data_IF_478524395468
#
_entry.id   IF_478524395468
#
_cell.length_a   1.000
_cell.length_b   1.000
_cell.length_c   1.000
_cell.angle_alpha   90.00
_cell.angle_beta   90.00
_cell.angle_gamma   90.00
#
_symmetry.space_group_name_H-M   'P 1'
#
loop_
_entity.id
_entity.type
_entity.pdbx_description
1 polymer ?
#
# COMPACT_ATOMS: atom_id res chain seq x y z
N UNK A 1 -1.81 21.26 -2.14
CA UNK A 1 -2.20 20.25 -3.61
C UNK A 1 -1.57 19.13 -3.15
N UNK A 2 -0.43 18.65 -2.56
CA UNK A 2 0.16 17.69 -2.13
C UNK A 2 -0.22 16.76 -0.71
N UNK A 3 -0.98 17.80 0.51
CA UNK A 3 -1.63 17.12 1.08
C UNK A 3 -2.25 15.58 1.24
N UNK A 4 -3.24 15.75 0.40
CA UNK A 4 -4.02 14.56 0.09
C UNK A 4 -3.55 13.26 -0.10
N UNK A 5 -2.36 13.67 -1.48
CA UNK A 5 -1.46 12.25 -1.53
C UNK A 5 -0.81 12.11 -0.55
N UNK A 6 -0.31 12.84 0.11
CA UNK A 6 0.55 12.21 1.28
C UNK A 6 -0.25 11.49 2.46
N UNK A 7 -1.83 11.62 2.49
CA UNK A 7 -2.85 10.98 3.58
C UNK A 7 -3.22 10.20 3.19
N UNK A 8 -3.24 9.84 1.58
CA UNK A 8 -3.52 9.00 0.58
C UNK A 8 -2.53 7.75 0.50
N UNK A 9 -1.50 7.89 0.96
CA UNK A 9 -0.32 7.38 1.60
C UNK A 9 -0.33 6.63 2.39
N UNK A 10 -0.42 7.26 3.56
CA UNK A 10 -0.81 6.95 4.56
C UNK A 10 -1.89 5.60 4.62
N UNK A 11 -2.94 6.19 4.29
CA UNK A 11 -4.13 5.09 4.23
C UNK A 11 -3.53 3.95 3.84
N UNK A 12 -3.17 4.00 2.40
CA UNK A 12 -2.73 2.97 1.53
C UNK A 12 -1.62 2.14 2.16
N UNK A 13 -0.56 2.72 2.83
CA UNK A 13 0.46 2.06 3.73
C UNK A 13 0.42 1.58 4.79
N UNK A 14 -0.94 1.96 5.39
CA UNK A 14 -1.19 0.80 6.47
C UNK A 14 -2.46 0.07 6.31
N UNK A 15 -2.76 0.17 5.31
CA UNK A 15 -3.54 -0.93 4.74
C UNK A 15 -3.30 -1.87 4.05
N UNK A 16 -1.83 -2.05 3.03
CA UNK A 16 -1.71 -2.57 2.41
C UNK A 16 -0.47 -3.52 3.36
N UNK A 17 -0.41 -2.94 4.73
CA UNK A 17 0.63 -4.02 5.47
C UNK A 17 -0.62 -4.87 6.01
N UNK A 18 -2.05 -4.39 6.30
CA UNK A 18 -2.96 -4.63 6.53
C UNK A 18 -3.59 -6.37 6.07
N UNK A 19 -3.36 -5.72 4.59
CA UNK A 19 -4.18 -6.87 3.56
C UNK A 19 -3.27 -7.75 3.08
N UNK A 20 -1.50 -7.38 3.72
CA UNK A 20 -0.51 -8.24 3.75
C UNK A 20 -0.38 -9.54 4.36
N UNK A 21 -1.06 -8.83 5.88
CA UNK A 21 -1.18 -9.89 7.00
C UNK A 21 -2.51 -10.50 7.07
N UNK A 22 -3.65 -10.33 6.32
CA UNK A 22 -4.70 -10.89 6.40
C UNK A 22 -4.65 -12.04 4.96
N UNK A 23 -3.53 -11.75 4.09
CA UNK A 23 -3.78 -12.56 2.95
C UNK A 23 -2.75 -13.87 3.10
N UNK A 24 -2.32 -13.61 4.60
CA UNK A 24 -0.77 -14.77 4.65
C UNK A 24 -1.68 -16.30 5.19
N UNK A 25 -2.79 -16.38 5.65
CA UNK A 25 -3.79 -17.76 5.63
C UNK A 25 -4.27 -18.14 4.58
N UNK A 26 -4.15 -17.75 3.31
CA UNK A 26 -4.29 -18.49 1.93
C UNK A 26 -3.64 -19.33 1.66
N UNK A 27 -2.57 -19.37 2.21
CA UNK A 27 -1.64 -20.65 1.65
C UNK A 27 -1.89 -21.79 2.17
N UNK A 28 -2.52 -21.74 3.26
CA UNK A 28 -3.01 -23.07 4.33
C UNK A 28 -4.16 -23.17 3.61
N UNK A 29 -5.05 -22.76 2.40
CA UNK A 29 -6.07 -23.50 1.35
C UNK A 29 -5.64 -23.70 0.77
N UNK A 30 -5.99 -25.79 0.69
CA UNK A 30 -5.08 -26.23 -0.72
C UNK A 30 -6.50 -27.06 -1.04
N UNK A 31 -6.69 -28.04 -2.07
CA UNK A 31 -7.69 -28.57 -2.88
C UNK A 31 -7.13 -29.12 -4.18
N UNK A 32 -7.23 -29.91 -4.20
CA UNK A 32 -6.97 -30.73 -5.50
C UNK A 32 -7.58 -30.34 -6.69
N UNK A 33 -8.86 -29.99 -6.61
CA UNK A 33 -9.66 -29.31 -7.72
C UNK A 33 -9.13 -27.57 -7.91
N UNK A 34 -9.15 -27.25 -8.91
CA UNK A 34 -8.65 -26.03 -8.98
C UNK A 34 -10.00 -24.83 -8.62
N UNK A 35 -11.13 -25.73 -9.14
CA UNK A 35 -12.58 -24.96 -9.28
C UNK A 35 -12.73 -24.38 -7.48
N UNK A 36 -12.73 -25.83 -7.07
CA UNK A 36 -13.06 -25.90 -5.56
C UNK A 36 -11.40 -24.74 -4.66
N UNK A 37 -10.60 -25.22 -5.25
CA UNK A 37 -9.40 -24.23 -4.67
C UNK A 37 -9.49 -22.38 -4.65
N UNK A 38 -10.29 -21.83 -6.00
CA UNK A 38 -10.98 -20.54 -6.75
C UNK A 38 -11.77 -20.54 -5.41
N UNK A 39 -13.00 -21.31 -5.27
CA UNK A 39 -14.37 -20.83 -4.74
C UNK A 39 -13.64 -20.57 -3.13
N UNK A 40 -12.62 -21.63 -2.85
CA UNK A 40 -12.65 -21.58 -1.00
C UNK A 40 -11.18 -20.07 -0.68
N UNK A 41 -10.42 -19.81 -1.88
CA UNK A 41 -9.72 -18.72 -1.77
C UNK A 41 -10.80 -17.54 -1.92
N UNK A 42 -11.71 -17.18 -2.60
CA UNK A 42 -12.82 -16.01 -2.57
C UNK A 42 -13.80 -16.35 -1.12
N UNK A 43 -13.68 -17.24 -0.74
CA UNK A 43 -14.80 -17.80 0.59
C UNK A 43 -13.64 -16.81 1.43
N UNK A 44 -12.71 -17.48 1.64
CA UNK A 44 -11.53 -17.04 2.66
C UNK A 44 -11.28 -15.59 2.59
N UNK A 45 -11.13 -15.15 1.45
CA UNK A 45 -11.23 -13.23 1.37
C UNK A 45 -12.94 -13.23 2.36
N UNK A 46 -13.69 -13.40 1.52
CA UNK A 46 -14.74 -13.05 1.80
C UNK A 46 -15.37 -12.90 3.60
N UNK A 47 -14.80 -13.99 4.50
CA UNK A 47 -14.92 -14.19 5.84
C UNK A 47 -14.12 -13.45 6.30
N UNK A 48 -12.75 -13.08 5.54
CA UNK A 48 -11.60 -12.89 6.78
C UNK A 48 -11.65 -11.32 6.81
N UNK A 49 -12.45 -11.02 7.83
CA UNK A 49 -12.78 -9.22 8.14
C UNK A 49 -11.20 -8.55 8.43
N UNK A 50 -10.28 -9.52 8.37
CA UNK A 50 -9.13 -9.18 8.80
C UNK A 50 -8.31 -9.01 7.15
N UNK A 51 -8.98 -8.87 6.00
CA UNK A 51 -8.88 -8.44 4.78
C UNK A 51 -9.64 -7.54 4.41
N UNK A 52 -11.37 -7.82 4.44
CA UNK A 52 -12.04 -6.90 4.10
C UNK A 52 -12.16 -5.56 4.28
N UNK A 53 -11.83 -5.52 6.28
CA UNK A 53 -12.33 -4.20 6.49
C UNK A 53 -10.61 -3.19 5.99
N UNK A 54 -9.50 -3.42 5.62
CA UNK A 54 -8.53 -2.92 5.16
C UNK A 54 -8.96 -2.37 3.85
N UNK A 55 -9.56 -3.69 3.16
CA UNK A 55 -9.48 -3.56 1.84
C UNK A 55 -10.55 -2.19 1.31
N UNK A 56 -11.38 -2.28 2.35
CA UNK A 56 -13.09 -0.96 2.31
C UNK A 56 -12.07 0.68 2.25
N UNK A 57 -11.69 0.43 3.57
CA UNK A 57 -10.61 1.54 3.98
C UNK A 57 -9.52 1.83 2.60
N UNK A 58 -8.72 0.78 2.20
CA UNK A 58 -8.03 1.14 0.99
C UNK A 58 -8.59 1.53 -0.52
N UNK A 59 -10.03 1.21 -0.48
CA UNK A 59 -10.92 1.62 -1.20
C UNK A 59 -11.39 3.14 -1.12
N UNK A 60 -11.46 3.32 0.10
CA UNK A 60 -11.89 5.00 0.35
C UNK A 60 -10.39 5.88 -0.07
N UNK A 61 -9.37 5.19 0.65
CA UNK A 61 -8.48 5.60 -0.38
C UNK A 61 -7.92 6.19 -1.69
N UNK A 62 -8.88 5.45 -2.44
CA UNK A 62 -8.54 5.40 -3.92
C UNK A 62 -9.44 6.49 -4.34
N UNK A 63 -10.43 6.89 -3.55
CA UNK A 63 -11.55 8.14 -3.77
C UNK A 63 -10.95 9.58 -3.20
N UNK A 64 -9.74 9.23 -2.12
CA UNK A 64 -9.19 10.78 -2.25
C UNK A 64 -7.75 10.92 -2.89
N UNK A 65 -7.18 9.45 -3.36
CA UNK A 65 -6.10 10.00 -4.60
C UNK A 65 -6.89 10.34 -5.67
N UNK A 66 -8.06 9.99 -5.99
CA UNK A 66 -9.03 10.56 -7.59
C UNK A 66 -9.20 11.73 -7.59
N UNK A 67 -9.57 12.09 -6.22
CA UNK A 67 -9.97 14.18 -5.80
C UNK A 67 -8.48 14.75 -5.94
N UNK A 68 -7.38 13.87 -5.20
CA UNK A 68 -5.77 14.55 -5.61
C UNK A 68 -5.21 14.79 -6.74
N UNK A 69 -5.63 13.99 -7.56
CA UNK A 69 -5.41 13.56 -9.02
C UNK A 69 -5.97 14.92 -10.16
N UNK A 70 -7.22 15.39 -9.71
CA UNK A 70 -8.26 16.45 -10.41
C UNK A 70 -7.39 17.77 -10.21
N UNK A 71 -6.63 17.42 -9.05
CA UNK A 71 -6.10 19.12 -8.84
C UNK A 71 -4.71 19.27 -8.77
N UNK A 72 -4.32 17.54 -9.13
CA UNK A 72 -2.27 17.71 -9.29
C UNK A 72 -2.15 16.97 -10.44
N UNK A 73 -0.48 17.30 -10.86
CA UNK A 73 0.05 16.72 -11.87
C UNK A 73 -0.03 15.12 -11.79
N UNK A 74 -0.49 14.56 -12.99
CA UNK A 74 -0.56 13.01 -12.63
C UNK A 74 0.56 12.56 -12.46
N UNK A 75 1.81 12.83 -13.34
CA UNK A 75 3.74 13.02 -13.15
C UNK A 75 3.93 13.33 -11.63
N UNK A 76 3.43 13.64 -11.15
CA UNK A 76 3.88 14.10 -9.86
C UNK A 76 3.25 13.42 -8.87
N UNK A 77 1.79 13.24 -8.82
CA UNK A 77 0.68 12.93 -8.23
C UNK A 77 1.48 11.18 -7.88
N UNK A 78 1.41 10.72 -9.13
CA UNK A 78 1.78 9.02 -8.59
C UNK A 78 2.84 8.62 -8.21
N UNK A 79 4.16 9.45 -8.38
CA UNK A 79 5.83 8.90 -8.07
C UNK A 79 5.20 9.19 -6.34
N UNK A 80 5.16 10.26 -6.34
CA UNK A 80 5.29 10.33 -4.66
C UNK A 80 4.02 9.63 -3.89
N UNK A 81 2.74 9.48 -4.35
CA UNK A 81 2.14 8.51 -3.46
C UNK A 81 2.29 7.41 -4.01
N UNK A 82 3.11 6.62 -4.59
CA UNK A 82 3.76 5.07 -4.47
C UNK A 82 5.11 5.42 -3.70
N UNK A 83 6.05 6.22 -3.63
CA UNK A 83 7.26 5.95 -3.13
C UNK A 83 6.60 5.60 -1.65
N UNK A 84 5.58 6.73 -1.22
CA UNK A 84 5.57 6.77 0.35
C UNK A 84 4.87 6.05 0.95
N UNK A 85 3.75 5.39 -0.21
CA UNK A 85 3.05 4.40 0.41
C UNK A 85 4.05 2.98 0.88
N UNK A 86 5.06 2.92 -0.28
CA UNK A 86 5.65 1.24 -0.07
C UNK A 86 6.74 1.82 1.28
N UNK A 87 7.55 2.99 1.62
CA UNK A 87 7.86 3.27 2.38
C UNK A 87 7.28 2.71 3.93
N UNK A 88 5.88 3.35 3.96
CA UNK A 88 4.94 3.22 5.03
C UNK A 88 4.72 2.01 5.48
N UNK A 89 4.35 1.11 4.34
CA UNK A 89 4.33 -0.27 4.48
C UNK A 89 5.41 -1.09 5.31
N UNK A 90 7.01 -1.02 4.61
CA UNK A 90 7.58 -1.76 5.15
C UNK A 90 8.07 -1.04 6.58
N UNK A 91 7.96 0.40 6.67
CA UNK A 91 7.80 0.51 7.98
C UNK A 91 7.32 0.08 9.08
N UNK A 92 5.76 -0.48 8.77
CA UNK A 92 4.52 -0.99 9.20
C UNK A 92 5.33 -2.65 9.60
N UNK A 93 5.90 -3.29 8.35
CA UNK A 93 6.11 -4.11 8.62
C UNK A 93 7.22 -4.37 9.52
N UNK A 94 8.37 -3.57 9.77
CA UNK A 94 9.17 -3.80 10.45
C UNK A 94 8.79 -3.05 12.14
N UNK A 95 7.91 -2.65 12.27
CA UNK A 95 7.42 -1.67 13.43
C UNK A 95 6.26 -3.16 14.37
N UNK A 96 6.06 -3.64 13.64
CA UNK A 96 5.20 -5.38 13.76
C UNK A 96 6.21 -6.16 13.78
N UNK A 97 7.31 -6.26 12.87
CA UNK A 97 8.28 -7.54 13.45
C UNK A 97 9.45 -7.09 13.01
N UNK A 98 10.37 -6.57 14.29
CA UNK A 98 11.91 -5.86 13.98
C UNK A 98 12.77 -6.39 13.21
N UNK A 99 12.66 -7.95 13.39
CA UNK A 99 13.33 -9.03 12.47
C UNK A 99 13.25 -8.73 11.20
N UNK A 100 12.15 -8.08 10.18
CA UNK A 100 12.12 -7.85 8.79
C UNK A 100 12.86 -6.22 8.30
N UNK A 101 13.70 -5.50 8.95
CA UNK A 101 14.61 -4.44 8.89
C UNK A 101 15.82 -4.73 8.44
N UNK A 102 15.90 -4.06 7.19
CA UNK A 102 17.13 -4.25 6.19
C UNK A 102 17.47 -3.09 6.05
N UNK A 103 18.53 -2.54 6.75
CA UNK A 103 19.11 -1.12 6.22
C UNK A 103 19.47 -0.78 4.86
N UNK A 104 19.83 -2.02 4.46
CA UNK A 104 20.08 -1.34 2.79
C UNK A 104 18.60 -0.90 2.27
N UNK A 105 17.93 -1.99 2.35
CA UNK A 105 16.37 -1.60 2.06
C UNK A 105 16.36 -0.49 2.35
N UNK A 106 15.84 0.14 3.32
CA UNK A 106 15.24 1.35 3.98
C UNK A 106 16.32 2.32 3.84
N UNK A 107 17.60 2.16 3.55
CA UNK A 107 18.23 3.36 2.68
C UNK A 107 17.75 3.47 1.20
N UNK A 108 17.75 2.79 0.38
CA UNK A 108 17.18 2.57 -0.42
C UNK A 108 15.74 2.98 -0.92
N UNK A 109 14.97 3.35 -0.34
CA UNK A 109 13.44 3.24 -0.21
C UNK A 109 13.43 4.91 0.24
N UNK A 110 14.42 5.18 1.13
CA UNK A 110 14.79 6.97 1.44
C UNK A 110 15.52 7.63 0.84
N UNK A 111 16.01 7.12 -0.16
CA UNK A 111 16.70 7.81 -1.11
C UNK A 111 15.67 7.37 -2.65
N UNK A 112 15.03 6.33 -3.30
CA UNK A 112 13.83 6.78 -3.67
C UNK A 112 12.92 8.14 -2.71
N UNK A 113 12.40 8.23 -2.36
CA UNK A 113 11.45 9.03 -1.73
C UNK A 113 11.81 10.28 -1.74
N UNK A 114 12.92 10.40 -1.20
CA UNK A 114 14.05 11.95 -1.46
C UNK A 114 13.91 11.89 -3.02
N UNK A 115 14.44 11.43 -3.91
CA UNK A 115 15.17 11.72 -5.02
C UNK A 115 13.29 12.12 -5.47
N UNK A 116 12.11 11.13 -5.36
CA UNK A 116 10.86 12.29 -5.86
C UNK A 116 10.07 13.15 -5.65
N UNK A 117 10.55 13.40 -4.01
CA UNK A 117 10.31 14.35 -3.71
C UNK A 117 11.30 15.85 -4.33
N UNK A 118 12.50 15.69 -4.69
CA UNK A 118 12.91 16.70 -5.43
C UNK A 118 12.85 17.21 -6.84
N UNK A 119 12.39 15.68 -7.50
CA UNK A 119 11.36 15.98 -8.73
C UNK A 119 10.27 16.73 -8.83
N UNK A 120 9.52 16.71 -7.78
CA UNK A 120 8.28 17.30 -7.24
C UNK A 120 8.69 18.86 -6.75
N UNK A 121 9.62 19.18 -6.38
CA UNK A 121 10.19 20.35 -5.81
C UNK A 121 11.00 21.34 -6.90
N UNK A 122 11.16 20.83 -7.59
CA UNK A 122 11.89 21.15 -8.88
C UNK A 122 11.08 21.69 -10.38
N UNK A 123 9.64 21.04 -10.21
CA UNK A 123 8.79 21.25 -11.21
C UNK A 123 8.35 22.84 -11.51
N UNK A 124 9.09 23.38 -12.69
CA UNK A 124 8.51 25.00 -12.89
C UNK A 124 6.79 24.92 -12.46
N UNK A 125 6.89 25.97 -12.09
CA UNK A 125 4.95 26.39 -11.69
C UNK A 125 4.40 26.53 -12.85
#
# INVERSE_FOLDING_TARGET
MFVLCIATAFIWGITNWFLKQGSTGLQRIQYDNRLKQFAAEIWYFFTNAQYWIPFLLNQLGSVLYYYSLAKTDFSTAVPVTNALTLLITYLCDVISRPQLLNSRFLLGMLCVTSGVALCVISKPH
#
